data_IF_646466080507
#
_entry.id   IF_646466080507
#
_cell.length_a   1.000
_cell.length_b   1.000
_cell.length_c   1.000
_cell.angle_alpha   90.00
_cell.angle_beta   90.00
_cell.angle_gamma   90.00
#
_symmetry.space_group_name_H-M   'P 1'
#
loop_
_entity.id
_entity.type
_entity.pdbx_description
1 polymer ?
#
# COMPACT_ATOMS: atom_id res chain seq x y z
N UNK A 1 34.57 -18.40 -16.57
CA UNK A 1 33.23 -17.85 -15.64
C UNK A 1 32.61 -16.79 -16.33
N UNK A 2 31.46 -16.98 -16.24
CA UNK A 2 30.60 -15.52 -16.50
C UNK A 2 30.07 -14.74 -15.24
N UNK A 3 31.25 -14.85 -14.50
CA UNK A 3 30.43 -13.95 -13.18
C UNK A 3 30.97 -12.57 -12.96
N UNK A 4 30.19 -12.07 -13.57
CA UNK A 4 30.00 -10.44 -13.03
C UNK A 4 29.12 -9.88 -13.85
N UNK A 5 27.99 -9.87 -13.65
CA UNK A 5 26.20 -8.92 -14.36
C UNK A 5 25.79 -8.71 -12.79
N UNK A 6 26.98 -8.28 -12.02
CA UNK A 6 26.39 -7.14 -11.20
C UNK A 6 25.78 -5.81 -10.98
N UNK A 7 26.39 -5.14 -12.28
CA UNK A 7 25.45 -3.89 -12.97
C UNK A 7 24.43 -3.61 -13.86
N UNK A 8 23.81 -3.66 -13.00
CA UNK A 8 22.37 -3.63 -14.00
C UNK A 8 22.19 -2.59 -15.13
N UNK A 9 23.25 -1.60 -15.11
CA UNK A 9 23.37 -1.42 -16.18
C UNK A 9 23.69 -2.06 -17.81
N UNK A 10 24.71 -2.92 -17.40
CA UNK A 10 25.19 -4.07 -18.39
C UNK A 10 24.26 -4.99 -18.79
N UNK A 11 23.17 -4.97 -18.17
CA UNK A 11 22.05 -6.19 -18.29
C UNK A 11 21.20 -5.77 -20.33
N UNK A 12 20.60 -7.05 -20.76
CA UNK A 12 20.08 -7.09 -22.00
C UNK A 12 18.92 -5.85 -22.34
N UNK A 13 18.08 -5.27 -21.37
CA UNK A 13 17.39 -4.08 -21.32
C UNK A 13 17.95 -2.86 -22.04
N UNK A 14 19.29 -2.62 -21.77
CA UNK A 14 19.75 -1.53 -21.98
C UNK A 14 20.60 -1.31 -23.12
N UNK A 15 20.93 -3.00 -23.71
CA UNK A 15 21.39 -2.28 -25.26
C UNK A 15 20.42 -2.78 -26.22
N UNK A 16 19.23 -3.80 -25.70
CA UNK A 16 17.89 -3.65 -26.90
C UNK A 16 17.80 -2.42 -27.61
N UNK A 17 17.80 -2.86 -29.18
CA UNK A 17 17.05 -2.16 -30.16
C UNK A 17 16.70 -2.49 -30.44
N UNK A 18 14.46 -2.67 -31.17
CA UNK A 18 14.09 -3.20 -31.33
C UNK A 18 13.92 -2.96 -33.14
N UNK A 19 14.32 -4.32 -33.85
CA UNK A 19 13.78 -4.59 -35.01
C UNK A 19 12.93 -3.73 -35.85
N UNK A 20 11.91 -3.35 -35.33
CA UNK A 20 10.13 -2.64 -35.72
C UNK A 20 10.49 -1.75 -34.90
N UNK A 21 9.03 -0.69 -35.94
CA UNK A 21 8.65 0.74 -35.70
C UNK A 21 8.05 0.82 -34.14
N UNK A 22 8.54 1.49 -33.48
CA UNK A 22 8.32 1.62 -31.89
C UNK A 22 6.45 2.55 -32.12
N UNK A 23 5.75 2.29 -32.08
CA UNK A 23 4.04 2.68 -32.62
C UNK A 23 3.55 3.55 -31.21
N UNK A 24 3.79 2.55 -30.32
CA UNK A 24 3.67 3.23 -28.81
C UNK A 24 4.03 3.73 -27.80
N UNK A 25 4.24 4.60 -27.10
CA UNK A 25 5.05 4.72 -25.99
C UNK A 25 4.14 4.13 -25.16
N UNK A 26 4.81 2.80 -24.51
CA UNK A 26 4.90 1.54 -23.34
C UNK A 26 5.30 2.35 -22.07
N UNK A 27 6.11 3.88 -22.04
CA UNK A 27 6.48 4.30 -20.63
C UNK A 27 5.22 4.97 -20.22
N UNK A 28 4.74 5.61 -21.34
CA UNK A 28 3.02 6.36 -20.65
C UNK A 28 1.70 5.66 -20.77
N UNK A 29 1.86 4.32 -21.14
CA UNK A 29 0.51 3.61 -20.98
C UNK A 29 -0.05 3.76 -19.99
N UNK A 30 0.53 3.52 -18.89
CA UNK A 30 -0.05 4.03 -17.19
C UNK A 30 0.25 5.56 -16.52
N UNK A 31 -0.31 6.40 -16.51
CA UNK A 31 0.01 7.32 -15.30
C UNK A 31 -0.94 7.04 -14.13
N UNK A 32 -0.60 7.10 -12.78
CA UNK A 32 -1.24 7.27 -11.85
C UNK A 32 -2.33 8.24 -11.68
N UNK A 33 -2.26 9.53 -12.30
CA UNK A 33 -2.82 11.03 -12.18
C UNK A 33 -3.96 10.33 -13.07
N UNK A 34 -3.86 9.94 -14.27
CA UNK A 34 -5.26 9.36 -15.18
C UNK A 34 -5.96 8.54 -14.33
N UNK A 35 -5.48 7.75 -14.12
CA UNK A 35 -6.41 6.64 -13.42
C UNK A 35 -6.90 7.53 -11.91
N UNK A 36 -6.17 8.26 -11.50
CA UNK A 36 -7.23 9.15 -10.42
C UNK A 36 -7.65 9.95 -10.37
N UNK A 37 -8.00 10.86 -12.21
CA UNK A 37 -9.24 11.36 -12.83
C UNK A 37 -10.01 10.46 -12.90
N UNK A 38 -10.02 9.37 -13.19
CA UNK A 38 -11.32 8.29 -13.91
C UNK A 38 -11.94 8.23 -11.99
N UNK A 39 -11.50 8.00 -11.27
CA UNK A 39 -11.31 7.90 -9.92
C UNK A 39 -12.34 8.91 -9.27
N UNK A 40 -11.98 10.32 -9.54
CA UNK A 40 -12.35 11.61 -8.86
C UNK A 40 -13.27 11.40 -9.61
N UNK A 41 -13.59 11.23 -10.58
CA UNK A 41 -15.04 11.44 -11.65
C UNK A 41 -16.57 10.84 -10.99
N UNK A 42 -15.97 9.64 -9.98
CA UNK A 42 -16.60 8.55 -9.34
C UNK A 42 -17.31 8.87 -7.62
N UNK A 43 -16.10 9.47 -7.20
CA UNK A 43 -16.01 9.76 -5.67
C UNK A 43 -15.19 10.76 -5.64
N UNK A 44 -15.46 11.51 -4.27
CA UNK A 44 -14.89 12.74 -3.62
C UNK A 44 -14.60 11.83 -2.42
N UNK A 45 -14.04 11.02 -2.43
CA UNK A 45 -13.43 10.67 -1.19
C UNK A 45 -12.56 10.49 -0.85
N UNK A 46 -11.20 10.20 -1.93
CA UNK A 46 -10.03 10.08 -2.22
C UNK A 46 -9.32 11.35 -2.66
N UNK A 47 -7.71 11.24 -2.25
CA UNK A 47 -7.21 12.26 -3.00
C UNK A 47 -5.82 11.78 -3.52
N UNK A 48 -5.53 12.23 -4.52
CA UNK A 48 -4.02 11.83 -4.98
C UNK A 48 -3.11 12.59 -3.62
N UNK A 49 -2.17 11.67 -2.89
CA UNK A 49 -0.97 12.26 -2.01
C UNK A 49 0.52 12.55 -2.80
N UNK A 50 1.06 13.21 -2.95
CA UNK A 50 2.71 13.60 -3.30
C UNK A 50 3.49 13.53 -1.78
N UNK A 51 3.10 13.04 -1.01
CA UNK A 51 3.86 12.72 0.15
C UNK A 51 5.26 11.83 -0.14
N UNK A 52 4.75 11.01 -1.48
CA UNK A 52 6.08 10.06 -1.32
C UNK A 52 7.08 10.53 -2.98
N UNK A 53 6.90 11.85 -2.71
CA UNK A 53 7.76 12.42 -3.72
C UNK A 53 9.28 12.00 -3.98
N UNK A 54 9.72 11.88 -4.62
CA UNK A 54 11.05 11.38 -4.39
C UNK A 54 11.43 9.98 -3.82
N UNK A 55 10.77 9.49 -3.73
CA UNK A 55 10.73 7.80 -2.78
C UNK A 55 11.10 8.31 -1.30
N UNK A 56 10.65 9.58 -0.95
CA UNK A 56 11.15 10.05 0.37
C UNK A 56 10.58 9.59 2.01
N UNK A 57 9.52 8.64 1.82
CA UNK A 57 8.46 7.79 3.14
C UNK A 57 9.11 6.41 2.81
N UNK A 58 8.71 5.81 1.49
CA UNK A 58 8.61 4.81 1.61
C UNK A 58 9.45 4.63 0.34
N UNK A 59 10.72 3.95 -0.38
CA UNK A 59 10.86 3.51 -1.47
C UNK A 59 10.42 2.65 -2.03
N UNK A 60 9.68 1.73 -1.54
CA UNK A 60 8.92 0.81 -2.41
C UNK A 60 7.91 0.63 -3.22
N UNK A 61 7.46 2.14 -2.79
CA UNK A 61 6.13 2.77 -3.39
C UNK A 61 6.36 3.43 -4.45
N UNK A 62 4.94 3.70 -5.61
CA UNK A 62 5.21 4.64 -6.34
C UNK A 62 5.50 6.20 -5.97
N UNK A 63 5.27 7.12 -6.39
CA UNK A 63 6.13 8.85 -6.15
C UNK A 63 4.68 9.06 -5.44
N UNK A 64 3.55 8.90 -6.12
CA UNK A 64 2.14 9.42 -5.76
C UNK A 64 1.11 8.08 -5.16
N UNK A 65 0.33 8.38 -4.38
CA UNK A 65 -0.27 7.74 -3.58
C UNK A 65 -1.75 7.76 -3.41
N UNK A 66 -2.70 7.10 -4.02
CA UNK A 66 -4.00 7.34 -3.46
C UNK A 66 -4.50 7.22 -2.15
N UNK A 67 -5.43 7.95 -1.01
CA UNK A 67 -5.71 8.16 0.14
C UNK A 67 -6.75 8.64 0.54
N UNK A 68 -7.51 8.07 1.93
CA UNK A 68 -8.89 8.97 1.77
C UNK A 68 -8.32 10.36 2.05
N UNK A 69 -9.30 11.30 1.39
CA UNK A 69 -9.52 12.56 0.52
C UNK A 69 -9.27 13.62 2.35
N UNK A 70 -9.94 12.80 3.82
CA UNK A 70 -9.77 13.43 5.35
C UNK A 70 -8.56 12.79 5.96
N UNK A 71 -7.62 12.56 5.61
CA UNK A 71 -6.45 12.06 6.01
C UNK A 71 -5.21 12.94 5.56
N UNK A 72 -4.55 13.98 6.01
CA UNK A 72 -3.61 14.65 6.08
C UNK A 72 -1.76 13.95 5.85
N UNK A 73 -1.03 14.82 4.76
CA UNK A 73 -0.01 13.99 5.13
C UNK A 73 1.09 13.64 6.28
N UNK A 74 1.05 14.72 7.08
CA UNK A 74 1.44 14.71 8.31
C UNK A 74 0.94 13.52 9.14
N UNK A 75 0.19 13.15 8.79
CA UNK A 75 -1.05 11.59 9.82
C UNK A 75 -0.48 10.47 8.77
N UNK A 76 -0.20 10.39 7.51
CA UNK A 76 0.56 9.37 6.56
C UNK A 76 2.14 9.19 7.02
N UNK A 77 2.99 10.04 7.45
CA UNK A 77 4.34 10.19 8.02
C UNK A 77 4.28 9.13 9.46
N UNK A 78 3.26 9.37 9.99
CA UNK A 78 3.27 8.89 11.12
C UNK A 78 2.84 7.43 11.07
N UNK A 79 2.26 7.11 10.39
CA UNK A 79 1.48 5.78 9.84
C UNK A 79 2.41 5.21 9.06
N UNK A 80 3.57 5.79 8.31
CA UNK A 80 4.74 4.76 7.68
C UNK A 80 5.71 4.90 8.51
N UNK A 81 5.94 5.49 9.68
CA UNK A 81 6.60 4.96 10.84
C UNK A 81 6.15 3.42 11.52
N UNK A 82 4.97 3.44 11.11
CA UNK A 82 4.22 2.30 12.00
C UNK A 82 4.07 1.03 11.64
N UNK A 83 4.64 0.76 9.86
CA UNK A 83 4.37 -0.01 8.92
C UNK A 83 5.52 -0.20 8.61
N UNK A 84 5.80 -1.70 8.58
CA UNK A 84 7.21 -2.39 8.00
C UNK A 84 7.29 -1.79 6.37
N UNK A 85 8.70 -1.45 6.15
CA UNK A 85 9.01 -0.78 5.51
C UNK A 85 8.19 0.53 4.75
N UNK A 86 8.00 1.08 5.76
CA UNK A 86 6.68 2.33 5.33
C UNK A 86 5.80 2.47 4.28
N UNK A 87 5.33 1.01 4.17
CA UNK A 87 4.33 0.64 3.49
C UNK A 87 3.16 0.58 3.92
N UNK A 88 2.53 2.02 4.17
CA UNK A 88 1.19 2.25 4.75
C UNK A 88 0.02 1.82 3.90
N UNK A 89 -1.07 1.78 4.36
CA UNK A 89 -2.15 1.83 3.89
C UNK A 89 -2.46 2.42 2.14
N UNK A 90 -2.35 1.93 1.36
CA UNK A 90 -2.80 3.03 -0.08
C UNK A 90 -3.57 2.35 -0.58
N UNK A 91 -4.82 3.10 -1.69
CA UNK A 91 -5.59 2.61 -2.54
C UNK A 91 -4.82 1.55 -3.55
N UNK A 92 -5.67 0.44 -3.73
CA UNK A 92 -5.24 -0.67 -4.77
C UNK A 92 -6.62 -0.66 -5.63
N UNK A 93 -7.70 -0.60 -5.54
CA UNK A 93 -8.70 -0.63 -5.85
C UNK A 93 -10.28 -0.23 -5.84
N UNK A 94 -11.11 0.61 -6.50
CA UNK A 94 -12.26 1.39 -6.44
C UNK A 94 -13.24 0.45 -7.08
N UNK A 95 -13.94 -0.49 -6.77
CA UNK A 95 -15.55 -0.93 -7.22
C UNK A 95 -16.36 -0.03 -7.41
N UNK A 96 -15.95 0.50 -8.53
CA UNK A 96 -17.71 1.69 -9.43
C UNK A 96 -19.40 1.50 -8.49
N UNK A 97 -19.27 0.41 -8.78
CA UNK A 97 -21.01 -0.05 -8.52
C UNK A 97 -21.29 -0.15 -6.90
N UNK A 98 -20.71 -0.26 -6.27
CA UNK A 98 -21.45 -0.58 -4.85
C UNK A 98 -19.78 0.07 -3.44
N UNK A 99 -18.87 1.13 -4.26
CA UNK A 99 -17.67 1.79 -3.71
C UNK A 99 -17.19 0.99 -2.76
N UNK A 100 -17.09 -0.10 -2.92
CA UNK A 100 -16.30 -1.06 -2.28
C UNK A 100 -14.65 -1.13 -2.55
N UNK A 101 -13.55 -1.36 -1.30
CA UNK A 101 -12.13 -0.41 -1.64
C UNK A 101 -11.32 -1.75 -1.52
N UNK A 102 -10.07 -2.30 -2.56
CA UNK A 102 -9.23 -2.62 -1.75
C UNK A 102 -8.18 -1.51 -1.61
N UNK A 103 -7.20 -2.39 -0.14
CA UNK A 103 -6.48 -1.53 0.17
C UNK A 103 -5.05 -2.32 0.15
N UNK A 104 -3.60 -2.28 0.02
CA UNK A 104 -2.74 -2.75 0.32
C UNK A 104 -1.48 -2.49 1.58
N UNK A 105 -1.20 -2.69 2.63
CA UNK A 105 0.10 -2.36 3.24
C UNK A 105 1.11 -3.18 3.50
N UNK A 106 2.22 -3.54 4.21
CA UNK A 106 2.56 -4.05 5.02
C UNK A 106 2.14 -4.45 6.71
N UNK A 107 2.70 -5.49 7.25
CA UNK A 107 2.04 -5.44 8.38
C UNK A 107 2.47 -4.52 9.86
N UNK A 108 1.78 -3.98 10.64
CA UNK A 108 2.34 -3.05 11.45
C UNK A 108 3.47 -3.86 12.54
N UNK A 109 3.96 -2.89 12.63
CA UNK A 109 4.88 -2.79 14.05
C UNK A 109 4.22 -2.69 15.76
N UNK A 110 3.82 -3.46 15.65
CA UNK A 110 2.78 -3.71 17.01
C UNK A 110 3.72 -4.31 17.82
N UNK A 111 4.81 -5.13 17.80
CA UNK A 111 6.01 -5.48 18.88
C UNK A 111 5.45 -6.74 19.80
N UNK A 112 5.77 -7.18 20.90
CA UNK A 112 5.16 -7.67 21.88
C UNK A 112 4.44 -6.89 22.72
N UNK A 113 4.88 -5.73 22.74
CA UNK A 113 4.38 -4.25 23.68
C UNK A 113 3.44 -4.11 23.38
N UNK A 114 2.72 -4.09 21.94
CA UNK A 114 1.29 -3.87 21.87
C UNK A 114 0.92 -2.74 20.84
N UNK A 115 2.17 -1.94 20.79
CA UNK A 115 2.06 -1.12 20.40
C UNK A 115 1.34 -0.53 19.09
N UNK A 116 0.36 0.90 19.09
CA UNK A 116 -0.63 1.21 18.90
C UNK A 116 -0.40 2.64 18.09
N UNK A 117 -0.90 2.96 17.02
CA UNK A 117 -0.92 4.15 15.83
C UNK A 117 -2.08 4.38 15.99
N UNK A 118 -2.71 5.68 16.64
CA UNK A 118 -3.87 6.54 15.67
C UNK A 118 -4.51 6.69 14.57
N UNK A 119 -3.03 7.22 14.34
CA UNK A 119 -3.51 7.77 12.85
C UNK A 119 -3.53 6.45 11.79
N UNK A 120 -3.10 5.35 12.10
CA UNK A 120 -3.34 4.24 11.21
C UNK A 120 -4.95 3.68 11.60
N UNK A 121 -5.19 3.92 12.90
CA UNK A 121 -6.03 3.47 13.46
C UNK A 121 -7.24 4.52 12.49
N UNK A 122 -7.03 5.98 12.46
CA UNK A 122 -7.80 6.57 11.93
C UNK A 122 -8.24 6.80 10.38
N UNK A 123 -6.81 6.16 9.64
CA UNK A 123 -6.80 6.17 8.33
C UNK A 123 -7.40 4.82 7.45
N UNK A 124 -7.61 3.89 8.53
CA UNK A 124 -8.23 2.60 7.78
C UNK A 124 -9.85 2.97 8.08
N UNK A 125 -10.09 3.36 9.18
CA UNK A 125 -11.46 3.94 9.41
C UNK A 125 -11.65 4.52 8.45
N UNK A 126 -11.14 5.77 8.21
CA UNK A 126 -11.42 6.61 6.82
C UNK A 126 -12.24 6.18 5.96
N UNK A 127 -11.85 4.76 5.42
CA UNK A 127 -12.39 4.40 4.26
C UNK A 127 -13.52 3.39 4.43
N UNK A 128 -14.18 3.12 5.44
CA UNK A 128 -15.42 2.63 6.10
C UNK A 128 -16.27 3.42 5.73
N UNK A 129 -17.57 3.31 5.20
CA UNK A 129 -18.59 3.72 5.24
C UNK A 129 -19.95 3.37 6.43
N UNK A 130 -20.65 4.43 6.85
CA UNK A 130 -21.65 4.55 7.69
C UNK A 130 -22.20 3.26 7.86
N UNK A 131 -21.98 2.12 8.91
CA UNK A 131 -22.84 1.28 9.33
C UNK A 131 -21.96 -0.29 8.64
N UNK A 132 -20.87 -0.37 8.02
CA UNK A 132 -20.03 -1.03 7.56
C UNK A 132 -19.02 -1.54 8.00
N UNK A 133 -18.56 -3.07 7.99
CA UNK A 133 -17.50 -3.44 8.48
C UNK A 133 -15.92 -3.44 7.53
N UNK A 134 -15.10 -3.99 8.07
CA UNK A 134 -13.88 -4.08 6.94
C UNK A 134 -13.13 -5.37 7.15
N UNK A 135 -12.61 -5.50 6.64
CA UNK A 135 -11.93 -7.11 6.36
C UNK A 135 -10.12 -6.51 6.09
N UNK A 136 -9.47 -7.14 7.34
CA UNK A 136 -7.95 -7.55 7.67
C UNK A 136 -7.72 -8.82 6.93
N UNK A 137 -7.26 -9.18 5.47
CA UNK A 137 -6.88 -10.31 5.14
C UNK A 137 -5.17 -10.62 5.50
N UNK A 138 -4.92 -10.98 6.65
CA UNK A 138 -3.31 -11.37 6.51
C UNK A 138 -3.35 -12.88 5.85
N UNK A 139 -1.66 -12.82 4.99
CA UNK A 139 -1.72 -13.86 3.86
C UNK A 139 -1.17 -14.69 4.82
N UNK A 140 -0.52 -14.27 5.54
CA UNK A 140 0.59 -15.33 6.31
C UNK A 140 -0.21 -16.29 7.29
N UNK A 141 0.57 -17.25 7.61
CA UNK A 141 -0.33 -18.64 8.50
C UNK A 141 0.01 -17.90 9.98
N UNK A 142 -0.91 -18.36 10.92
CA UNK A 142 -0.77 -17.86 12.00
C UNK A 142 0.07 -17.95 12.99
N UNK A 143 1.03 -19.33 12.98
CA UNK A 143 2.50 -19.12 13.54
C UNK A 143 3.62 -18.49 12.69
N UNK A 144 3.68 -17.93 11.75
CA UNK A 144 4.71 -16.74 10.62
C UNK A 144 3.85 -15.34 11.14
N UNK A 145 3.01 -15.50 11.72
CA UNK A 145 2.44 -14.12 12.28
C UNK A 145 2.58 -13.87 13.21
N UNK A 146 2.90 -14.89 14.32
CA UNK A 146 3.48 -14.77 15.49
C UNK A 146 4.56 -14.45 15.60
N UNK A 147 5.52 -15.12 15.20
CA UNK A 147 6.71 -14.58 15.05
C UNK A 147 7.21 -13.61 14.78
N UNK A 148 6.72 -13.06 13.59
CA UNK A 148 6.67 -11.25 13.17
C UNK A 148 6.14 -10.65 14.11
N UNK A 149 5.32 -10.69 15.15
CA UNK A 149 5.03 -10.18 16.48
C UNK A 149 6.28 -10.00 17.36
N UNK A 150 6.69 -11.35 17.42
CA UNK A 150 7.87 -11.62 18.33
C UNK A 150 9.30 -10.92 17.53
N UNK A 151 9.20 -10.28 16.59
CA UNK A 151 10.42 -9.78 15.82
C UNK A 151 10.03 -8.25 15.92
N UNK A 152 8.88 -7.84 16.62
CA UNK A 152 8.49 -6.26 16.61
C UNK A 152 7.49 -5.51 15.47
N UNK A 153 7.33 -6.91 14.50
CA UNK A 153 6.20 -6.53 13.79
C UNK A 153 4.47 -6.87 13.92
N UNK A 154 3.83 -7.35 13.14
CA UNK A 154 2.61 -8.37 14.02
C UNK A 154 1.56 -7.78 13.20
N UNK A 155 0.43 -7.94 13.70
CA UNK A 155 -1.15 -7.82 12.81
C UNK A 155 -2.03 -6.83 14.05
N UNK A 156 -3.26 -6.15 13.34
CA UNK A 156 -4.17 -5.21 14.03
C UNK A 156 -5.38 -6.35 15.12
N UNK A 157 -5.41 -6.05 16.34
CA UNK A 157 -5.91 -6.08 16.98
C UNK A 157 -7.29 -5.54 17.41
N UNK A 158 -8.43 -6.94 17.08
CA UNK A 158 -9.92 -6.53 17.00
C UNK A 158 -10.52 -5.66 17.69
N UNK A 159 -9.26 -5.27 19.19
CA UNK A 159 -9.87 -4.32 19.99
C UNK A 159 -9.09 -3.13 19.97
N UNK A 160 -8.42 -2.83 19.23
CA UNK A 160 -8.32 -1.51 18.59
C UNK A 160 -8.85 -1.47 17.34
N UNK A 161 -9.07 -2.17 16.67
CA UNK A 161 -9.63 -2.26 15.43
C UNK A 161 -11.07 -2.45 15.47
N UNK A 162 -12.10 -1.64 16.15
CA UNK A 162 -13.63 -2.77 16.51
C UNK A 162 -14.25 -2.72 15.30
N UNK A 163 -14.20 -1.99 14.31
CA UNK A 163 -14.62 -2.29 12.75
C UNK A 163 -14.56 -2.54 11.76
N UNK A 164 -13.29 -3.54 11.88
CA UNK A 164 -12.51 -4.38 11.39
C UNK A 164 -12.13 -6.04 11.63
N UNK A 165 -12.98 -6.94 11.17
CA UNK A 165 -12.53 -8.58 11.18
C UNK A 165 -11.08 -8.78 10.42
N UNK A 166 -10.24 -9.44 11.24
CA UNK A 166 -9.02 -10.03 10.97
C UNK A 166 -9.53 -11.43 10.38
N UNK A 167 -8.77 -11.73 9.20
CA UNK A 167 -9.15 -12.66 8.73
C UNK A 167 -7.66 -13.21 8.22
N UNK A 168 -7.28 -14.63 8.87
CA UNK A 168 -6.31 -15.37 7.88
C UNK A 168 -6.45 -16.06 7.07
N UNK A 169 -5.96 -16.15 5.50
CA UNK A 169 -5.66 -17.08 4.31
C UNK A 169 -4.67 -17.00 3.92
N UNK A 170 -4.17 -18.30 4.63
CA UNK A 170 -2.57 -18.62 4.37
C UNK A 170 -2.50 -18.70 2.75
N UNK A 171 -1.78 -18.14 2.10
CA UNK A 171 -1.28 -18.59 0.19
C UNK A 171 0.22 -19.46 0.43
N UNK A 172 0.74 -19.74 1.45
CA UNK A 172 1.66 -20.59 1.82
C UNK A 172 1.41 -21.99 1.95
#
# INVERSE_FOLDING_TARGET
>A
ALSTLDSVTLMYPFFYRPMFEVVEDGWRSFLPEQEFELLSSVTDEWRLSCINKEFSVCPSYPPVVIVPKSIDDEALRKVAMFRHGSRFPVLSYYHKKNGMVMMRSSQPLTGTNGRRCKEDEKLINATLRAGKRGYIIDTRSLNVAQQARAKGGGFEQEAHYPQWRRIHKSIE
#
